data_IF_449241135273
#
_entry.id   IF_449241135273
#
_cell.length_a   1.000
_cell.length_b   1.000
_cell.length_c   1.000
_cell.angle_alpha   90.00
_cell.angle_beta   90.00
_cell.angle_gamma   90.00
#
_symmetry.space_group_name_H-M   'P 1'
#
loop_
_entity.id
_entity.type
_entity.pdbx_description
1 polymer ?
#
# COMPACT_ATOMS: atom_id res chain seq x y z
N UNK A 1 9.25 18.01 -3.12
CA UNK A 1 8.36 17.99 -3.85
C UNK A 1 7.24 18.61 -5.29
N UNK A 2 7.15 18.83 -6.22
CA UNK A 2 5.74 19.35 -6.66
C UNK A 2 4.92 18.68 -6.86
N UNK A 3 3.13 18.82 -6.43
CA UNK A 3 2.28 17.76 -7.05
C UNK A 3 1.22 19.46 -7.21
N UNK A 4 0.67 18.68 -8.28
CA UNK A 4 -0.39 18.99 -9.60
C UNK A 4 -2.04 18.71 -9.02
N UNK A 5 -2.77 19.20 -8.85
CA UNK A 5 -4.69 18.54 -8.52
C UNK A 5 -5.13 20.02 -8.56
N UNK A 6 -6.35 19.38 -8.01
CA UNK A 6 -7.16 20.59 -7.55
C UNK A 6 -7.40 20.97 -5.49
N UNK A 7 -7.96 22.07 -5.44
CA UNK A 7 -8.40 22.40 -4.11
C UNK A 7 -9.84 21.86 -3.66
N UNK A 8 -9.71 21.45 -2.81
CA UNK A 8 -11.21 21.06 -2.28
C UNK A 8 -11.25 21.43 -0.50
N UNK A 9 -12.18 22.48 -0.38
CA UNK A 9 -12.71 23.19 0.74
C UNK A 9 -13.88 21.93 1.44
N UNK A 10 -13.64 21.62 2.52
CA UNK A 10 -14.91 20.77 3.26
C UNK A 10 -15.07 21.31 4.76
N UNK A 11 -16.42 21.39 4.70
CA UNK A 11 -17.23 21.61 6.09
C UNK A 11 -17.14 20.54 7.08
N UNK A 12 -16.51 20.36 8.23
CA UNK A 12 -17.04 19.24 9.50
C UNK A 12 -17.01 19.77 10.62
N UNK A 13 -17.99 19.25 11.55
CA UNK A 13 -18.69 19.61 12.54
C UNK A 13 -17.47 18.38 13.92
N UNK A 14 -16.80 19.80 14.71
CA UNK A 14 -15.46 18.62 15.69
C UNK A 14 -16.57 18.49 17.01
N UNK A 15 -16.09 17.39 17.89
CA UNK A 15 -16.72 16.59 18.73
C UNK A 15 -17.16 17.71 19.91
N UNK A 16 -16.37 18.85 19.65
CA UNK A 16 -17.20 20.17 20.56
C UNK A 16 -18.20 20.71 20.12
N UNK A 17 -18.87 20.80 18.75
CA UNK A 17 -20.08 21.05 18.11
C UNK A 17 -19.41 22.55 17.48
N UNK A 18 -18.47 22.57 16.69
CA UNK A 18 -17.68 23.67 16.06
C UNK A 18 -17.52 23.39 14.56
N UNK A 19 -18.24 24.58 14.03
CA UNK A 19 -17.57 24.14 12.29
C UNK A 19 -16.37 24.71 12.43
N UNK A 20 -16.01 23.84 11.54
CA UNK A 20 -14.17 23.63 11.44
C UNK A 20 -14.45 23.80 8.99
N UNK A 21 -13.55 24.70 8.72
CA UNK A 21 -13.17 24.42 7.49
C UNK A 21 -12.00 24.57 7.10
N UNK A 22 -11.83 22.72 6.39
CA UNK A 22 -10.55 22.86 6.12
C UNK A 22 -10.12 22.38 4.51
N UNK A 23 -9.31 23.15 3.67
CA UNK A 23 -9.24 23.12 2.67
C UNK A 23 -7.71 22.24 2.39
N UNK A 24 -8.04 21.38 1.21
CA UNK A 24 -7.07 20.05 0.71
C UNK A 24 -6.67 20.31 -0.13
N UNK A 25 -5.62 19.92 -0.42
CA UNK A 25 -4.78 19.45 -1.78
C UNK A 25 -5.62 18.28 -2.66
N UNK A 26 -5.85 17.67 -3.37
CA UNK A 26 -6.51 16.53 -4.24
C UNK A 26 -5.41 16.25 -4.91
N UNK A 27 -4.50 15.21 -4.70
CA UNK A 27 -3.24 15.14 -5.81
C UNK A 27 -4.26 14.66 -6.80
N UNK A 28 -3.86 14.95 -8.47
CA UNK A 28 -3.86 14.54 -9.37
C UNK A 28 -2.41 13.38 -9.83
N UNK A 29 -1.06 14.46 -9.69
CA UNK A 29 0.46 14.08 -10.22
C UNK A 29 1.01 14.36 -9.55
N UNK A 30 2.15 13.61 -8.77
CA UNK A 30 3.23 14.36 -7.57
C UNK A 30 4.80 13.76 -8.19
N UNK A 31 5.55 14.84 -8.05
CA UNK A 31 6.74 15.05 -8.68
C UNK A 31 7.88 15.07 -7.65
N UNK A 32 8.79 14.68 -7.63
CA UNK A 32 9.80 14.45 -6.44
C UNK A 32 10.64 15.34 -7.20
N UNK A 33 11.23 16.20 -6.63
CA UNK A 33 12.07 17.55 -6.73
C UNK A 33 13.08 17.09 -6.56
N UNK A 34 14.25 16.42 -6.66
CA UNK A 34 15.20 15.86 -6.27
C UNK A 34 16.49 17.07 -5.96
N UNK A 35 17.04 16.89 -5.04
CA UNK A 35 18.02 18.29 -4.56
C UNK A 35 19.42 18.13 -5.65
N UNK A 36 19.65 18.02 -6.99
CA UNK A 36 21.11 18.29 -7.64
C UNK A 36 21.06 16.37 -7.32
N UNK A 37 20.99 15.08 -7.81
CA UNK A 37 21.79 14.45 -8.22
C UNK A 37 21.55 13.44 -7.62
N UNK A 38 20.93 12.40 -7.10
CA UNK A 38 20.54 11.11 -6.99
C UNK A 38 19.73 10.35 -8.26
N UNK A 39 20.75 9.53 -8.78
CA UNK A 39 20.31 8.48 -10.05
C UNK A 39 19.37 7.68 -8.76
N UNK A 40 18.33 7.92 -8.67
CA UNK A 40 17.47 6.81 -8.51
C UNK A 40 16.55 6.58 -9.44
N UNK A 41 16.63 5.59 -10.06
CA UNK A 41 16.14 4.71 -10.83
C UNK A 41 15.06 4.44 -10.02
N UNK A 42 13.52 4.79 -9.96
CA UNK A 42 12.45 4.19 -9.23
C UNK A 42 12.33 3.17 -10.00
N UNK A 43 12.73 2.20 -9.85
CA UNK A 43 12.39 0.46 -10.26
C UNK A 43 11.56 -0.25 -9.00
N UNK A 44 10.29 0.65 -10.13
CA UNK A 44 8.94 0.28 -9.41
C UNK A 44 8.68 -1.43 -9.80
N UNK A 45 9.85 -1.95 -9.45
CA UNK A 45 10.23 -4.00 -9.64
C UNK A 45 8.50 -4.35 -9.02
N UNK A 46 7.75 -4.50 -9.51
CA UNK A 46 6.70 -5.20 -9.37
C UNK A 46 7.23 -6.70 -9.25
N UNK A 47 7.72 -7.51 -8.51
CA UNK A 47 8.43 -8.33 -8.59
C UNK A 47 7.82 -9.55 -7.99
N UNK A 48 6.93 -10.11 -8.96
CA UNK A 48 6.47 -11.30 -7.85
C UNK A 48 6.32 -12.50 -9.18
N UNK A 49 8.02 -13.19 -9.45
CA UNK A 49 8.15 -14.06 -9.88
C UNK A 49 8.35 -15.55 -8.98
N UNK A 50 7.72 -16.45 -9.08
CA UNK A 50 7.87 -17.13 -8.16
C UNK A 50 7.38 -18.49 -9.33
N UNK A 51 8.18 -19.42 -10.28
CA UNK A 51 8.46 -20.53 -10.71
C UNK A 51 7.60 -21.83 -9.55
N UNK A 52 7.00 -22.66 -10.32
CA UNK A 52 7.98 -24.01 -10.83
C UNK A 52 6.91 -24.81 -11.37
N UNK A 53 7.17 -25.35 -12.32
CA UNK A 53 6.72 -26.55 -12.77
C UNK A 53 7.55 -27.91 -12.44
N UNK A 54 6.64 -29.09 -12.49
CA UNK A 54 7.11 -30.64 -12.59
C UNK A 54 8.14 -31.30 -11.05
N UNK A 55 7.31 -32.46 -10.48
CA UNK A 55 7.67 -33.74 -11.15
C UNK A 55 6.89 -35.07 -9.56
N UNK A 56 6.75 -35.68 -10.07
CA UNK A 56 6.18 -37.07 -9.61
C UNK A 56 7.01 -37.95 -8.98
N UNK A 57 6.14 -38.41 -7.69
CA UNK A 57 6.55 -39.40 -6.92
C UNK A 57 6.06 -39.70 -5.59
N UNK A 58 5.78 -40.82 -5.07
CA UNK A 58 4.69 -41.11 -3.49
C UNK A 58 5.84 -40.82 -2.33
N UNK A 59 5.68 -40.69 -1.32
CA UNK A 59 5.72 -40.38 -0.06
C UNK A 59 4.98 -40.02 1.10
N UNK A 60 4.41 -40.79 2.00
CA UNK A 60 3.89 -40.17 2.87
C UNK A 60 4.17 -39.12 3.89
N UNK A 61 3.65 -37.91 3.90
CA UNK A 61 4.13 -37.10 5.39
C UNK A 61 2.91 -36.12 5.05
N UNK A 62 1.89 -36.51 6.22
CA UNK A 62 1.05 -35.82 6.28
C UNK A 62 0.96 -33.96 6.16
N UNK A 63 0.17 -33.34 5.36
CA UNK A 63 0.35 -31.98 5.62
C UNK A 63 0.27 -31.12 6.98
N UNK A 64 0.91 -30.79 7.33
CA UNK A 64 0.64 -29.51 9.03
C UNK A 64 -0.08 -28.57 7.99
N UNK A 65 -1.62 -28.84 8.07
CA UNK A 65 -2.75 -27.89 8.16
C UNK A 65 -2.48 -26.66 8.52
N UNK A 66 -2.09 -25.86 7.74
CA UNK A 66 -2.29 -24.20 8.08
C UNK A 66 -3.23 -23.12 8.77
N UNK A 67 -4.40 -24.17 8.45
CA UNK A 67 -5.29 -23.88 8.81
C UNK A 67 -5.70 -23.79 9.97
N UNK A 68 -5.28 -24.12 10.69
CA UNK A 68 -5.10 -24.13 12.53
C UNK A 68 -4.48 -22.69 13.04
N UNK A 69 -3.46 -22.02 11.95
CA UNK A 69 -3.17 -20.70 12.03
C UNK A 69 -4.05 -19.33 11.93
N UNK A 70 -5.31 -20.16 10.77
CA UNK A 70 -6.12 -18.71 10.48
C UNK A 70 -7.22 -18.62 12.06
N UNK A 71 -7.67 -19.79 12.84
CA UNK A 71 -8.58 -19.92 13.57
C UNK A 71 -7.95 -19.44 15.11
N UNK A 72 -6.87 -18.86 15.45
CA UNK A 72 -6.14 -18.57 16.72
C UNK A 72 -5.58 -17.42 16.76
N UNK A 73 -6.32 -16.23 16.11
CA UNK A 73 -5.83 -14.86 15.24
C UNK A 73 -7.27 -14.02 16.58
N UNK A 74 -7.05 -13.68 17.86
CA UNK A 74 -7.36 -12.68 18.56
C UNK A 74 -7.78 -11.43 17.95
N UNK A 75 -9.11 -10.66 18.05
CA UNK A 75 -9.41 -8.80 17.84
C UNK A 75 -8.27 -8.30 18.99
#
# INVERSE_FOLDING_TARGET
MYVEGSLRTRKWTDKNNVEKYTTEIIADEMQMLDGRGATQSVDTANTTATTTTQKTAAATTAPVNTQDFDDDIPF
#
